data_IF_277468053647
#
_entry.id   IF_277468053647
#
_cell.length_a   1.000
_cell.length_b   1.000
_cell.length_c   1.000
_cell.angle_alpha   90.00
_cell.angle_beta   90.00
_cell.angle_gamma   90.00
#
_symmetry.space_group_name_H-M   'P 1'
#
loop_
_entity.id
_entity.type
_entity.pdbx_description
1 polymer ?
#
# COMPACT_ATOMS: atom_id res chain seq x y z
N UNK A 1 -15.52 71.99 -29.43
CA UNK A 1 -16.46 71.12 -30.30
C UNK A 1 -15.16 69.83 -30.30
N UNK A 2 -15.21 68.97 -29.83
CA UNK A 2 -14.43 67.73 -29.94
C UNK A 2 -15.28 66.32 -29.13
N UNK A 3 -15.51 66.08 -29.93
CA UNK A 3 -16.83 64.34 -29.55
C UNK A 3 -15.62 63.54 -29.00
N UNK A 4 -15.44 63.07 -27.69
CA UNK A 4 -14.49 61.47 -27.22
C UNK A 4 -16.08 60.41 -27.19
N UNK A 5 -15.48 59.63 -28.53
CA UNK A 5 -16.01 58.31 -28.79
C UNK A 5 -15.49 57.10 -27.90
N UNK A 6 -16.18 57.34 -26.52
CA UNK A 6 -15.86 56.12 -25.58
C UNK A 6 -16.12 54.61 -26.23
N UNK A 7 -14.98 53.63 -26.58
CA UNK A 7 -15.19 52.49 -27.05
C UNK A 7 -15.19 51.62 -25.94
N UNK A 8 -16.24 50.96 -25.79
CA UNK A 8 -16.79 49.68 -24.74
C UNK A 8 -16.11 48.66 -25.08
N UNK A 9 -15.00 48.18 -24.68
CA UNK A 9 -14.10 46.60 -24.74
C UNK A 9 -15.01 45.69 -23.38
N UNK A 10 -16.68 44.89 -24.24
CA UNK A 10 -16.74 44.12 -23.57
C UNK A 10 -15.72 42.68 -23.67
N UNK A 11 -15.11 42.59 -22.25
CA UNK A 11 -14.19 41.63 -21.71
C UNK A 11 -15.05 40.36 -22.00
N UNK A 12 -15.25 39.38 -23.11
CA UNK A 12 -15.87 37.99 -22.87
C UNK A 12 -15.17 36.86 -22.02
N UNK A 13 -14.92 37.23 -20.88
CA UNK A 13 -14.41 35.82 -20.21
C UNK A 13 -14.55 34.71 -20.19
N UNK A 14 -13.91 33.69 -21.47
CA UNK A 14 -14.18 32.19 -21.54
C UNK A 14 -13.75 31.87 -20.69
N UNK A 15 -14.74 31.08 -19.70
CA UNK A 15 -14.28 30.27 -18.66
C UNK A 15 -13.73 28.69 -19.23
N UNK A 16 -13.21 28.96 -19.30
CA UNK A 16 -11.78 27.45 -19.92
C UNK A 16 -12.89 26.45 -18.47
N UNK A 17 -13.21 25.71 -18.63
CA UNK A 17 -13.91 24.55 -17.48
C UNK A 17 -13.15 23.44 -17.46
N UNK A 18 -12.05 23.23 -17.38
CA UNK A 18 -10.78 22.38 -16.97
C UNK A 18 -12.07 21.12 -16.35
N UNK A 19 -12.25 20.49 -16.93
CA UNK A 19 -12.68 19.55 -16.34
C UNK A 19 -12.09 18.36 -16.56
N UNK A 20 -10.91 18.50 -15.30
CA UNK A 20 -10.14 17.15 -14.94
C UNK A 20 -10.42 16.05 -14.94
N UNK A 21 -10.98 14.94 -15.98
CA UNK A 21 -11.33 13.85 -16.31
C UNK A 21 -9.85 13.22 -15.35
N UNK A 22 -9.91 12.31 -13.72
CA UNK A 22 -9.06 11.47 -13.70
C UNK A 22 -9.66 10.34 -14.12
N UNK A 23 -8.68 10.18 -15.13
CA UNK A 23 -7.94 8.82 -15.95
C UNK A 23 -7.81 8.24 -15.01
N UNK A 24 -8.47 6.43 -14.53
CA UNK A 24 -8.77 5.93 -13.87
C UNK A 24 -6.70 5.45 -14.23
N UNK A 25 -6.35 5.48 -13.60
CA UNK A 25 -4.74 4.83 -13.16
C UNK A 25 -4.29 3.50 -13.76
N UNK A 26 -5.52 2.61 -13.89
CA UNK A 26 -5.58 1.73 -14.33
C UNK A 26 -6.57 0.99 -15.53
N UNK A 27 -6.65 0.51 -16.68
CA UNK A 27 -7.40 0.37 -17.30
C UNK A 27 -8.71 -0.61 -16.29
N UNK A 28 -7.93 -1.65 -15.82
CA UNK A 28 -8.60 -3.19 -15.07
C UNK A 28 -9.17 -2.62 -13.63
N UNK A 29 -9.77 -1.40 -13.54
CA UNK A 29 -9.95 -1.17 -11.89
C UNK A 29 -11.23 -0.38 -12.38
N UNK A 30 -11.62 0.14 -13.18
CA UNK A 30 -12.96 0.67 -13.72
C UNK A 30 -14.48 -0.28 -13.16
N UNK A 31 -14.90 0.69 -12.46
CA UNK A 31 -16.13 0.19 -11.69
C UNK A 31 -15.92 -1.08 -10.42
N UNK A 32 -14.24 -1.53 -10.41
CA UNK A 32 -14.21 -2.02 -9.12
C UNK A 32 -14.68 -1.26 -7.45
N UNK A 33 -14.68 -2.01 -6.62
CA UNK A 33 -14.83 -1.32 -5.57
C UNK A 33 -14.04 -1.33 -4.62
N UNK A 34 -13.08 -1.38 -5.00
CA UNK A 34 -11.29 -1.14 -4.29
C UNK A 34 -10.87 0.40 -5.48
N UNK A 35 -11.65 0.92 -6.71
CA UNK A 35 -11.01 1.92 -7.50
C UNK A 35 -10.75 3.19 -7.25
N UNK A 36 -11.84 3.66 -6.21
CA UNK A 36 -11.16 4.44 -5.43
C UNK A 36 -10.08 4.50 -4.31
N UNK A 37 -10.09 3.31 -3.63
CA UNK A 37 -8.55 3.25 -2.92
C UNK A 37 -7.47 3.12 -3.61
N UNK A 38 -7.89 2.50 -4.69
CA UNK A 38 -6.39 2.20 -5.82
C UNK A 38 -5.90 3.61 -6.53
N UNK A 39 -6.53 4.30 -7.00
CA UNK A 39 -6.63 5.65 -7.59
C UNK A 39 -5.96 6.65 -6.60
N UNK A 40 -6.07 6.60 -5.69
CA UNK A 40 -6.13 7.47 -4.13
C UNK A 40 -4.59 6.94 -3.95
N UNK A 41 -4.22 5.43 -3.97
CA UNK A 41 -2.68 5.07 -3.13
C UNK A 41 -1.83 5.05 -4.31
N UNK A 42 -2.32 4.55 -5.71
CA UNK A 42 -1.36 4.63 -6.40
C UNK A 42 -0.94 6.13 -7.04
N UNK A 43 -1.99 7.11 -7.59
CA UNK A 43 -2.14 8.24 -8.02
C UNK A 43 -1.68 9.66 -7.46
N UNK A 44 -2.28 9.35 -6.52
CA UNK A 44 -2.21 10.91 -5.56
C UNK A 44 -0.43 10.70 -4.65
N UNK A 45 -0.29 9.00 -3.69
CA UNK A 45 0.22 9.39 -2.86
C UNK A 45 1.74 7.73 -3.31
N UNK A 46 1.63 7.50 -4.61
CA UNK A 46 2.74 6.46 -5.36
C UNK A 46 3.06 5.47 -4.87
N UNK A 47 1.95 4.74 -3.41
CA UNK A 47 1.96 3.76 -2.79
C UNK A 47 2.85 2.06 -3.29
N UNK A 48 0.78 2.40 -4.03
CA UNK A 48 0.83 0.75 -5.22
C UNK A 48 1.19 0.90 -6.01
N UNK A 49 1.51 0.35 -6.99
CA UNK A 49 2.29 0.67 -8.60
C UNK A 49 1.01 -0.83 -9.05
N UNK A 50 0.81 -0.58 -10.48
CA UNK A 50 0.19 -1.71 -10.91
C UNK A 50 1.74 -2.18 -11.91
N UNK A 51 0.86 -3.19 -13.09
CA UNK A 51 2.07 -4.07 -13.95
C UNK A 51 2.43 -3.03 -15.12
N UNK A 52 4.05 -3.09 -15.72
CA UNK A 52 4.27 -2.15 -16.92
C UNK A 52 3.09 -2.71 -18.07
N UNK A 53 2.14 -3.72 -18.02
CA UNK A 53 1.26 -3.52 -19.15
C UNK A 53 -0.24 -2.92 -18.95
N UNK A 54 0.02 -1.91 -17.45
CA UNK A 54 -0.83 -0.48 -17.75
C UNK A 54 -2.14 -0.98 -17.03
N UNK A 55 -2.07 -2.57 -16.15
CA UNK A 55 -3.02 -3.20 -15.45
C UNK A 55 -2.56 -3.08 -13.71
N UNK A 56 -3.71 -2.68 -12.64
CA UNK A 56 -3.30 -3.17 -11.39
C UNK A 56 -3.78 -4.53 -10.62
N UNK A 57 -4.91 -5.30 -11.76
CA UNK A 57 -5.14 -6.93 -11.43
C UNK A 57 -5.58 -6.63 -9.62
N UNK A 58 -6.75 -6.01 -9.45
CA UNK A 58 -7.36 -6.07 -7.92
C UNK A 58 -7.87 -6.91 -7.05
N UNK A 59 -8.23 -8.51 -8.00
CA UNK A 59 -8.53 -9.55 -7.54
C UNK A 59 -7.33 -10.31 -7.36
N UNK A 60 -6.33 -9.93 -7.83
CA UNK A 60 -5.28 -10.75 -7.81
C UNK A 60 -4.24 -10.82 -6.41
N UNK A 61 -4.26 -11.92 -6.04
CA UNK A 61 -3.09 -12.21 -4.59
C UNK A 61 -1.55 -11.63 -4.58
N UNK A 62 -1.24 -11.00 -3.62
CA UNK A 62 -0.35 -9.78 -3.46
C UNK A 62 1.08 -11.64 -2.85
N UNK A 63 2.29 -10.71 -3.13
CA UNK A 63 2.93 -11.98 -2.73
C UNK A 63 3.97 -11.11 -1.20
N UNK A 64 4.31 -11.77 -0.53
CA UNK A 64 5.11 -11.45 0.18
C UNK A 64 6.34 -10.11 0.51
N UNK A 65 6.93 -10.19 -0.95
CA UNK A 65 8.11 -9.27 -1.44
C UNK A 65 7.12 -8.12 -2.03
N UNK A 66 5.67 -8.26 -2.78
CA UNK A 66 5.24 -7.10 -3.43
C UNK A 66 4.58 -6.48 -1.79
N UNK A 67 4.07 -6.84 -1.18
CA UNK A 67 3.60 -6.59 0.42
C UNK A 67 4.56 -5.60 1.10
N UNK A 68 5.82 -6.14 1.17
CA UNK A 68 7.15 -5.10 1.77
C UNK A 68 7.30 -4.16 0.93
N UNK A 69 7.31 -4.10 -0.15
CA UNK A 69 7.64 -3.19 -1.33
C UNK A 69 6.40 -2.23 -1.32
N UNK A 70 5.72 -2.43 -1.29
CA UNK A 70 4.36 -1.26 -0.04
C UNK A 70 4.40 -0.74 1.20
N UNK A 71 5.26 -1.56 1.73
CA UNK A 71 5.88 -0.95 3.53
C UNK A 71 6.30 0.14 3.42
N UNK A 72 7.79 -0.72 2.52
CA UNK A 72 9.02 0.29 2.04
C UNK A 72 8.42 1.75 1.64
N UNK A 73 8.03 1.61 0.39
CA UNK A 73 7.26 3.58 0.03
C UNK A 73 6.81 3.99 1.15
N UNK A 74 5.84 3.39 1.93
CA UNK A 74 5.03 3.77 2.87
C UNK A 74 5.39 4.49 3.91
N UNK A 75 6.81 3.53 4.20
CA UNK A 75 7.47 4.23 5.48
C UNK A 75 8.64 4.84 5.62
N UNK A 76 9.00 5.07 4.17
CA UNK A 76 9.94 5.90 3.30
C UNK A 76 11.13 5.50 4.00
N UNK A 77 11.52 4.28 4.39
CA UNK A 77 12.83 3.58 5.54
C UNK A 77 13.86 4.42 4.05
N UNK A 78 14.80 5.19 4.89
CA UNK A 78 15.90 5.96 4.52
C UNK A 78 16.89 4.76 4.98
N UNK A 79 17.14 3.66 5.31
CA UNK A 79 17.95 2.63 5.72
C UNK A 79 18.91 1.96 4.51
N UNK A 80 20.32 2.33 4.39
CA UNK A 80 20.96 1.74 3.54
C UNK A 80 21.33 0.03 3.78
N UNK A 81 21.41 -0.78 2.64
CA UNK A 81 21.37 -2.31 2.63
C UNK A 81 21.96 -2.87 4.19
N UNK A 82 21.40 -3.51 5.05
CA UNK A 82 21.53 -4.27 5.71
C UNK A 82 22.51 -5.77 5.42
N UNK A 83 23.08 -6.59 6.41
CA UNK A 83 23.70 -7.46 5.53
C UNK A 83 22.55 -8.60 5.40
N UNK A 84 22.42 -9.23 3.88
CA UNK A 84 21.75 -9.88 3.90
C UNK A 84 21.36 -11.20 4.59
N UNK A 85 20.89 -11.34 5.15
CA UNK A 85 20.35 -12.43 5.86
C UNK A 85 19.37 -13.59 5.23
N UNK A 86 18.94 -13.47 3.90
CA UNK A 86 18.26 -14.02 3.72
C UNK A 86 18.62 -14.39 1.92
N UNK A 87 19.23 -15.97 2.10
CA UNK A 87 19.76 -16.02 0.93
C UNK A 87 18.66 -16.24 -0.92
N UNK A 88 17.26 -16.12 -0.53
CA UNK A 88 16.38 -16.25 -1.17
C UNK A 88 15.87 -14.88 -1.73
N UNK A 89 16.73 -13.55 -0.88
CA UNK A 89 16.35 -12.23 -1.96
C UNK A 89 17.43 -12.21 -2.63
N UNK A 90 18.49 -12.71 -2.39
CA UNK A 90 19.78 -12.23 -3.49
C UNK A 90 19.36 -11.79 -5.01
N UNK A 91 19.82 -10.79 -5.73
CA UNK A 91 19.06 -10.64 -7.05
C UNK A 91 17.37 -10.11 -7.03
N UNK A 92 16.73 -10.26 -6.00
CA UNK A 92 15.16 -10.42 -6.54
C UNK A 92 14.90 -8.89 -6.42
N UNK A 93 14.26 -8.49 -7.18
CA UNK A 93 13.33 -6.91 -7.01
C UNK A 93 13.46 -6.06 -5.69
N UNK A 94 12.64 -7.66 -4.63
CA UNK A 94 12.29 -6.94 -3.34
C UNK A 94 13.49 -7.12 -2.56
N UNK A 95 14.67 -7.12 -2.70
CA UNK A 95 15.50 -7.35 -1.53
C UNK A 95 16.02 -6.36 -1.08
N UNK A 96 16.00 -5.13 -1.14
CA UNK A 96 16.30 -4.00 -0.76
C UNK A 96 14.72 -3.83 0.13
N UNK A 97 14.08 -3.73 -0.20
CA UNK A 97 12.40 -3.72 0.71
C UNK A 97 12.34 -4.48 1.81
N UNK A 98 12.64 -6.26 1.49
CA UNK A 98 12.55 -7.02 2.58
C UNK A 98 13.93 -6.58 3.69
N UNK A 99 15.02 -6.35 3.12
CA UNK A 99 16.28 -6.28 3.87
C UNK A 99 15.69 -4.99 5.07
N UNK A 100 15.25 -3.89 4.34
CA UNK A 100 14.79 -2.61 5.09
C UNK A 100 14.18 -2.86 6.08
N UNK A 101 12.84 -3.64 6.01
CA UNK A 101 11.93 -4.13 7.11
C UNK A 101 12.45 -4.85 7.38
N UNK A 102 13.13 -5.96 7.43
CA UNK A 102 13.95 -7.05 8.48
C UNK A 102 14.61 -6.57 9.75
N UNK A 103 15.90 -5.73 9.14
CA UNK A 103 16.32 -4.62 9.84
C UNK A 103 15.67 -3.83 11.39
N UNK A 104 14.46 -3.37 10.26
CA UNK A 104 13.37 -2.68 11.19
C UNK A 104 12.45 -3.58 12.02
N UNK A 105 12.67 -4.92 11.92
CA UNK A 105 11.84 -6.07 12.76
C UNK A 105 10.64 -6.41 12.47
N UNK A 106 10.46 -5.73 11.29
CA UNK A 106 8.70 -5.78 10.32
C UNK A 106 8.83 -6.63 10.42
N UNK A 107 9.67 -6.83 8.98
CA UNK A 107 9.72 -8.73 7.96
C UNK A 107 10.57 -9.96 8.77
N UNK A 108 10.39 -10.65 9.20
CA UNK A 108 10.91 -11.74 10.49
C UNK A 108 11.08 -12.73 9.35
N UNK A 109 10.67 -12.88 8.23
CA UNK A 109 10.98 -14.12 7.69
C UNK A 109 10.46 -15.56 8.07
N UNK A 110 10.80 -16.31 7.83
CA UNK A 110 10.46 -18.46 8.25
C UNK A 110 11.94 -18.90 8.00
N UNK A 111 11.92 -19.55 9.42
CA UNK A 111 13.53 -20.69 9.30
C UNK A 111 14.46 -19.53 8.46
N UNK A 112 15.10 -18.66 8.01
CA UNK A 112 15.59 -18.24 7.57
C UNK A 112 15.72 -17.88 6.23
N UNK A 113 14.58 -18.13 5.62
CA UNK A 113 13.66 -17.73 4.21
C UNK A 113 12.96 -16.32 4.70
N UNK A 114 13.08 -15.68 3.31
CA UNK A 114 12.08 -14.60 3.32
C UNK A 114 10.87 -14.80 2.30
N UNK A 115 10.71 -16.11 1.86
CA UNK A 115 9.89 -16.38 0.71
C UNK A 115 9.27 -15.17 -0.02
N UNK A 116 10.10 -14.58 -0.82
CA UNK A 116 9.60 -13.25 -1.19
C UNK A 116 8.59 -13.46 -2.79
N UNK A 117 8.45 -14.70 -3.06
CA UNK A 117 6.95 -14.82 -3.99
C UNK A 117 6.20 -15.61 -4.01
N UNK A 118 6.36 -16.08 -2.54
CA UNK A 118 5.21 -16.17 -1.82
C UNK A 118 3.57 -15.43 -1.49
N UNK A 119 2.64 -15.93 -1.81
CA UNK A 119 1.48 -14.95 -1.42
C UNK A 119 1.19 -15.08 -0.07
N UNK A 120 1.48 -13.48 0.62
CA UNK A 120 1.13 -13.26 1.92
C UNK A 120 -0.35 -13.85 2.41
N UNK A 121 -0.43 -14.23 3.82
CA UNK A 121 -1.99 -14.30 4.20
C UNK A 121 -1.95 -13.13 4.81
N UNK A 122 -3.37 -12.90 5.23
CA UNK A 122 -4.18 -11.61 5.96
C UNK A 122 -3.27 -11.65 7.43
N UNK A 123 -3.32 -12.65 8.05
CA UNK A 123 -2.96 -12.78 9.25
C UNK A 123 -1.15 -12.33 9.54
N UNK A 124 -0.29 -12.17 8.23
CA UNK A 124 0.97 -12.67 8.26
C UNK A 124 1.02 -10.58 7.87
N UNK A 125 0.47 -10.45 7.26
CA UNK A 125 -0.34 -8.74 6.71
C UNK A 125 -0.11 -7.92 7.62
N UNK A 126 -0.96 -8.40 8.72
CA UNK A 126 -1.62 -7.69 9.86
C UNK A 126 -0.47 -7.83 10.97
N UNK A 127 0.43 -8.65 11.11
CA UNK A 127 1.56 -9.01 11.99
C UNK A 127 2.63 -7.75 11.62
N UNK A 128 2.61 -7.66 10.22
CA UNK A 128 3.58 -6.81 9.68
C UNK A 128 3.41 -5.54 9.72
N UNK A 129 1.98 -4.92 9.47
CA UNK A 129 1.41 -3.59 10.19
C UNK A 129 1.75 -3.36 11.32
N UNK A 130 1.34 -3.79 12.13
CA UNK A 130 1.52 -4.23 13.75
C UNK A 130 2.69 -4.10 14.12
N UNK A 131 3.79 -4.71 13.47
CA UNK A 131 5.30 -4.00 14.13
C UNK A 131 5.59 -2.94 13.35
N UNK A 132 5.41 -2.80 11.91
CA UNK A 132 5.36 -0.86 11.56
C UNK A 132 4.83 0.24 11.99
N UNK A 133 3.77 0.19 12.55
CA UNK A 133 3.31 0.75 13.26
C UNK A 133 3.63 1.01 15.04
N UNK A 134 4.30 0.07 15.51
CA UNK A 134 4.47 0.15 16.61
C UNK A 134 3.31 -0.17 17.47
N UNK A 135 2.34 -1.12 16.73
CA UNK A 135 1.08 -1.04 17.56
C UNK A 135 1.22 -2.55 18.61
N UNK A 136 1.24 -1.76 20.15
CA UNK A 136 1.66 -3.01 21.09
C UNK A 136 0.51 -3.79 21.01
N UNK A 137 0.47 -4.71 21.34
CA UNK A 137 -0.66 -6.34 21.26
C UNK A 137 -0.92 -6.24 22.41
N UNK A 138 -2.00 -5.94 22.74
CA UNK A 138 -3.11 -6.39 23.96
C UNK A 138 -2.79 -7.72 23.97
N UNK A 139 -3.72 -8.31 25.12
CA UNK A 139 -3.63 -9.36 24.93
C UNK A 139 -5.36 -9.97 24.88
N UNK A 140 -6.08 -9.36 24.50
CA UNK A 140 -7.31 -9.82 23.56
C UNK A 140 -7.28 -10.46 22.16
N UNK A 141 -8.05 -12.07 22.96
CA UNK A 141 -7.90 -12.89 21.94
C UNK A 141 -8.89 -12.43 20.87
N UNK A 142 -8.96 -12.36 19.51
CA UNK A 142 -9.86 -11.92 18.16
C UNK A 142 -11.04 -13.12 18.67
N UNK A 143 -12.40 -12.46 18.07
CA UNK A 143 -13.42 -13.35 18.22
C UNK A 143 -13.85 -13.99 16.73
N UNK A 144 -13.09 -14.56 16.66
CA UNK A 144 -13.64 -15.20 14.64
C UNK A 144 -13.53 -16.64 15.64
N UNK A 145 -14.92 -17.48 14.56
CA UNK A 145 -14.87 -18.64 14.48
C UNK A 145 -13.48 -19.10 14.29
N UNK A 146 -12.83 -18.97 13.07
CA UNK A 146 -11.02 -19.71 13.28
C UNK A 146 -10.31 -19.01 13.77
N UNK A 147 -9.96 -18.68 14.83
CA UNK A 147 -9.05 -18.21 15.98
C UNK A 147 -8.16 -19.00 15.92
N UNK A 148 -8.61 -20.45 16.01
CA UNK A 148 -7.42 -21.70 16.33
C UNK A 148 -6.58 -21.92 15.16
N UNK A 149 -6.95 -21.37 13.82
CA UNK A 149 -5.99 -21.05 12.42
C UNK A 149 -4.99 -20.48 12.51
N UNK A 150 -5.65 -19.06 13.53
CA UNK A 150 -4.38 -17.83 13.67
C UNK A 150 -3.30 -17.98 14.38
N UNK A 151 -1.83 -18.03 13.61
CA UNK A 151 -0.62 -18.59 14.23
C UNK A 151 -0.22 -17.65 15.33
N UNK A 152 0.45 -18.69 16.29
CA UNK A 152 0.60 -17.53 17.34
C UNK A 152 1.40 -16.20 17.92
N UNK A 153 1.87 -15.97 16.90
CA UNK A 153 3.06 -14.62 16.46
C UNK A 153 1.96 -13.55 15.68
N UNK A 154 1.02 -14.06 15.32
CA UNK A 154 -0.36 -12.71 14.67
C UNK A 154 -1.63 -12.81 15.67
N UNK A 155 -1.44 -13.32 16.51
CA UNK A 155 -3.04 -13.77 17.49
C UNK A 155 -2.83 -12.53 17.66
N UNK A 156 -2.12 -11.80 18.58
CA UNK A 156 -2.55 -10.57 19.49
C UNK A 156 -2.35 -9.20 18.84
N UNK A 157 -1.33 -9.50 17.75
CA UNK A 157 -1.87 -8.26 16.62
C UNK A 157 -3.28 -8.33 15.98
N UNK A 158 -3.76 -9.52 15.91
CA UNK A 158 -5.26 -10.01 14.93
C UNK A 158 -6.28 -9.22 15.93
N UNK A 159 -6.10 -9.64 17.54
CA UNK A 159 -6.77 -8.92 18.27
C UNK A 159 -7.41 -7.28 18.20
N UNK A 160 -5.59 -7.26 18.29
CA UNK A 160 -5.97 -5.64 18.53
C UNK A 160 -6.29 -4.62 17.33
N UNK A 161 -6.49 -4.96 16.28
CA UNK A 161 -6.56 -4.55 15.06
C UNK A 161 -8.21 -4.63 14.62
N UNK A 162 -8.53 -5.69 15.22
CA UNK A 162 -9.83 -6.10 15.26
C UNK A 162 -11.06 -5.52 16.43
N UNK A 163 -10.26 -5.36 17.56
CA UNK A 163 -10.49 -4.38 18.91
C UNK A 163 -10.70 -2.43 18.42
N UNK A 164 -9.37 -2.29 17.60
CA UNK A 164 -9.88 -0.97 17.04
C UNK A 164 -10.47 -0.74 15.58
N UNK A 165 -11.29 -2.11 15.30
CA UNK A 165 -12.70 -2.03 14.52
C UNK A 165 -11.66 -1.76 12.79
N UNK A 166 -10.04 -2.47 12.79
CA UNK A 166 -9.49 -1.87 11.53
C UNK A 166 -9.73 -3.91 10.68
N UNK A 167 -10.28 -4.97 11.65
CA UNK A 167 -10.74 -6.31 10.84
C UNK A 167 -12.11 -5.99 11.04
N UNK A 168 -12.81 -7.15 10.50
CA UNK A 168 -13.94 -7.32 10.63
C UNK A 168 -14.30 -8.55 9.77
#
# INVERSE_FOLDING_TARGET
>A
MKRHFGKWLTAAALAVGCTVMTANAFADTDGHWAESAINKWSGEYGIIQGYDDGTFRPDKTITRGAFAGILDRFLHFQNTSPANTFSDTVGTYWEDAILKLHASGIYLGNQGAALPSSTITRQQAVAMIGRAFRIAPETAAPDYTDTDQIAEYALAYVGEFEARGYLT
#
